data_IF_530136115527
#
_entry.id   IF_530136115527
#
_cell.length_a   1.000
_cell.length_b   1.000
_cell.length_c   1.000
_cell.angle_alpha   90.00
_cell.angle_beta   90.00
_cell.angle_gamma   90.00
#
_symmetry.space_group_name_H-M   'P 1'
#
loop_
_entity.id
_entity.type
_entity.pdbx_description
1 polymer ?
#
# COMPACT_ATOMS: atom_id res chain seq x y z
N UNK A 1 -4.23 -20.67 -22.25
CA UNK A 1 -4.25 -20.59 -20.77
C UNK A 1 -3.07 -19.86 -20.33
N UNK A 2 -2.55 -18.60 -19.41
CA UNK A 2 -1.47 -18.42 -19.37
C UNK A 2 -1.04 -18.82 -17.69
N UNK A 3 0.91 -19.51 -17.99
CA UNK A 3 0.79 -19.82 -17.09
C UNK A 3 1.64 -18.89 -15.74
N UNK A 4 1.64 -19.24 -14.88
CA UNK A 4 1.67 -18.16 -13.50
C UNK A 4 2.65 -17.92 -13.49
N UNK A 5 4.22 -18.45 -13.86
CA UNK A 5 5.51 -18.16 -14.25
C UNK A 5 5.21 -16.83 -15.25
N UNK A 6 4.54 -17.38 -16.37
CA UNK A 6 4.75 -16.39 -17.45
C UNK A 6 4.01 -14.88 -16.99
N UNK A 7 2.88 -14.89 -16.63
CA UNK A 7 2.26 -13.73 -16.00
C UNK A 7 3.54 -13.15 -15.16
N UNK A 8 3.78 -13.93 -13.89
CA UNK A 8 4.95 -13.07 -13.22
C UNK A 8 6.34 -12.61 -13.53
N UNK A 9 6.84 -13.41 -14.80
CA UNK A 9 7.71 -13.04 -15.60
C UNK A 9 7.12 -11.34 -16.05
N UNK A 10 5.93 -11.17 -16.74
CA UNK A 10 5.73 -9.77 -17.52
C UNK A 10 5.34 -9.27 -16.34
N UNK A 11 5.22 -9.06 -15.00
CA UNK A 11 5.08 -8.03 -13.82
C UNK A 11 6.77 -7.68 -13.51
N UNK A 12 7.61 -9.03 -12.96
CA UNK A 12 8.44 -9.05 -12.93
C UNK A 12 9.70 -7.61 -13.71
N UNK A 13 9.42 -7.48 -14.96
CA UNK A 13 9.93 -6.71 -15.62
C UNK A 13 9.39 -5.32 -15.90
N UNK A 14 8.77 -5.24 -15.13
CA UNK A 14 7.48 -3.83 -15.19
C UNK A 14 8.58 -3.36 -13.63
N UNK A 15 8.23 -4.34 -12.36
CA UNK A 15 9.24 -4.14 -11.24
C UNK A 15 10.19 -3.38 -11.61
N UNK A 16 11.21 -4.65 -11.97
CA UNK A 16 13.03 -4.52 -12.92
C UNK A 16 12.98 -2.98 -13.03
N UNK A 17 12.46 -2.86 -14.21
CA UNK A 17 12.05 -0.99 -15.11
C UNK A 17 11.78 0.13 -13.90
N UNK A 18 11.31 -0.15 -13.13
CA UNK A 18 10.87 1.44 -11.91
C UNK A 18 11.87 1.05 -11.43
N UNK A 19 12.36 0.03 -10.61
CA UNK A 19 13.54 0.02 -9.42
C UNK A 19 14.68 0.64 -10.53
N UNK A 20 15.15 0.82 -11.59
CA UNK A 20 16.63 1.11 -12.19
C UNK A 20 15.82 2.48 -12.26
N UNK A 21 15.07 3.35 -11.87
CA UNK A 21 14.86 4.64 -12.17
C UNK A 21 15.12 5.26 -10.38
N UNK A 22 16.82 6.50 -10.57
CA UNK A 22 17.02 6.90 -9.91
C UNK A 22 16.45 8.23 -10.35
N UNK A 23 15.70 9.06 -8.64
CA UNK A 23 15.30 10.49 -8.33
C UNK A 23 15.97 10.78 -7.41
N UNK A 24 16.32 12.14 -7.84
CA UNK A 24 17.03 13.12 -6.55
C UNK A 24 15.98 13.47 -5.30
N UNK A 25 14.69 13.12 -5.24
CA UNK A 25 13.97 13.56 -4.00
C UNK A 25 12.90 12.37 -3.77
N UNK A 26 11.92 12.45 -2.70
CA UNK A 26 10.74 11.41 -2.30
C UNK A 26 9.76 12.87 -2.59
N UNK A 27 8.91 12.00 -3.81
CA UNK A 27 7.80 13.07 -4.09
C UNK A 27 7.05 12.56 -4.83
N UNK A 28 5.61 13.25 -5.53
CA UNK A 28 4.90 12.60 -6.79
C UNK A 28 5.46 13.36 -8.27
N UNK A 29 5.47 12.81 -8.85
CA UNK A 29 6.14 13.01 -10.06
C UNK A 29 5.47 13.70 -11.09
N UNK A 30 6.32 14.89 -11.87
CA UNK A 30 4.82 15.97 -12.93
C UNK A 30 6.28 16.02 -13.97
N UNK A 31 4.99 15.77 -15.28
CA UNK A 31 6.05 16.46 -16.74
C UNK A 31 6.61 17.99 -16.47
N UNK A 32 7.39 18.20 -16.71
CA UNK A 32 7.60 19.38 -16.31
C UNK A 32 7.55 19.87 -18.13
N UNK A 33 6.51 21.30 -18.25
CA UNK A 33 6.11 21.20 -19.58
C UNK A 33 7.01 22.29 -20.41
N UNK A 34 8.62 22.78 -19.96
CA UNK A 34 8.74 23.55 -20.79
C UNK A 34 10.51 22.16 -21.29
N UNK A 35 10.19 21.13 -20.86
CA UNK A 35 11.62 20.55 -21.14
C UNK A 35 11.25 18.92 -21.48
N UNK A 36 10.02 18.45 -21.01
CA UNK A 36 8.97 17.50 -21.52
C UNK A 36 9.81 16.20 -20.69
N UNK A 37 10.73 16.61 -19.14
CA UNK A 37 11.58 15.79 -18.55
C UNK A 37 10.27 15.77 -17.43
N UNK A 38 10.78 14.26 -16.76
CA UNK A 38 9.60 14.38 -15.67
C UNK A 38 10.85 14.75 -14.28
N UNK A 39 10.17 15.32 -13.45
CA UNK A 39 10.62 15.61 -12.38
C UNK A 39 9.90 15.47 -10.79
N UNK A 40 10.36 15.15 -10.07
CA UNK A 40 9.59 15.28 -8.48
C UNK A 40 9.62 16.94 -8.13
N UNK A 41 7.84 17.08 -8.46
CA UNK A 41 7.83 18.74 -7.60
C UNK A 41 6.73 18.82 -6.48
N UNK A 42 5.94 17.84 -6.50
CA UNK A 42 5.15 17.61 -5.35
C UNK A 42 5.08 16.58 -4.21
N UNK A 43 4.57 17.33 -3.19
CA UNK A 43 5.22 16.11 -2.25
C UNK A 43 4.23 14.64 -2.62
N UNK A 44 4.55 13.48 -1.84
CA UNK A 44 4.42 12.16 -2.00
C UNK A 44 2.76 12.05 -1.72
N UNK A 45 2.03 11.66 -2.68
CA UNK A 45 0.57 10.97 -2.77
C UNK A 45 0.98 9.48 -2.96
N UNK A 46 0.49 8.96 -2.15
CA UNK A 46 0.19 7.68 -2.17
C UNK A 46 -1.38 7.35 -2.45
N UNK A 47 -1.58 5.98 -2.14
CA UNK A 47 -3.00 5.58 -2.75
C UNK A 47 -3.53 5.42 -0.96
N UNK A 48 -2.14 4.35 -0.19
CA UNK A 48 -2.83 4.49 1.32
C UNK A 48 -3.28 5.93 1.70
N UNK A 49 -2.69 6.92 1.35
CA UNK A 49 -2.56 8.29 2.17
C UNK A 49 -4.36 8.87 1.70
N UNK A 50 -4.41 8.69 0.27
CA UNK A 50 -5.32 8.76 -0.39
C UNK A 50 -6.61 7.90 0.87
N UNK A 51 -6.51 6.68 1.07
CA UNK A 51 -7.49 5.72 1.40
C UNK A 51 -8.00 6.35 3.03
N UNK A 52 -6.48 6.88 3.60
CA UNK A 52 -7.10 7.74 5.11
C UNK A 52 -7.56 8.69 4.73
N UNK A 53 -7.36 9.17 3.65
CA UNK A 53 -8.90 10.17 3.61
C UNK A 53 -10.07 10.01 2.98
N UNK A 54 -10.11 9.04 1.76
CA UNK A 54 -11.41 8.56 1.72
C UNK A 54 -12.42 7.75 2.42
N UNK A 55 -11.44 6.75 3.57
CA UNK A 55 -12.12 6.16 4.03
C UNK A 55 -12.49 6.70 5.73
N UNK A 56 -11.00 7.47 5.63
CA UNK A 56 -11.04 8.92 6.88
C UNK A 56 -11.59 10.44 6.67
N UNK A 57 -12.30 10.16 6.31
CA UNK A 57 -13.74 11.50 6.20
C UNK A 57 -13.01 11.92 5.10
N UNK A 58 -13.29 11.80 3.78
CA UNK A 58 -13.91 12.32 2.26
C UNK A 58 -14.77 12.24 1.71
N UNK A 59 -15.05 13.50 0.54
CA UNK A 59 -16.32 13.83 0.09
C UNK A 59 -16.77 13.13 -0.46
N UNK A 60 -18.84 13.25 -0.30
CA UNK A 60 -19.68 12.59 -0.92
C UNK A 60 -19.56 12.71 -2.32
N UNK A 61 -19.20 13.71 -3.23
CA UNK A 61 -19.30 14.11 -4.25
C UNK A 61 -18.78 13.09 -5.34
N UNK A 62 -18.33 11.75 -4.90
CA UNK A 62 -17.49 10.94 -5.90
C UNK A 62 -18.66 9.40 -5.41
N UNK A 63 -19.64 9.57 -4.42
CA UNK A 63 -20.52 8.43 -4.26
C UNK A 63 -21.73 8.17 -5.18
N UNK A 64 -21.84 7.56 -6.13
CA UNK A 64 -22.85 7.91 -7.34
C UNK A 64 -24.48 8.10 -6.31
N UNK A 65 -24.92 9.34 -7.09
CA UNK A 65 -25.98 9.90 -6.55
C UNK A 65 -27.65 9.41 -7.32
N UNK A 66 -27.07 8.51 -7.75
CA UNK A 66 -28.59 7.58 -8.94
C UNK A 66 -29.18 6.86 -7.35
N UNK A 67 -30.49 6.83 -7.06
CA UNK A 67 -31.66 6.11 -6.62
C UNK A 67 -31.47 4.82 -7.18
N UNK A 68 -31.09 3.29 -6.34
CA UNK A 68 -31.43 2.86 -6.88
C UNK A 68 -32.45 1.79 -6.82
N UNK A 69 -33.29 1.35 -7.29
CA UNK A 69 -35.02 0.73 -7.17
C UNK A 69 -34.87 -0.90 -6.48
N UNK A 70 -33.87 -1.22 -6.85
CA UNK A 70 -33.75 -2.61 -6.20
C UNK A 70 -31.94 -3.03 -5.74
N UNK A 71 -31.72 -3.49 -4.87
CA UNK A 71 -30.04 -4.18 -4.49
C UNK A 71 -28.99 -4.79 -5.20
N UNK A 72 -30.10 -4.91 -5.97
CA UNK A 72 -29.41 -6.04 -7.67
C UNK A 72 -28.84 -4.76 -8.19
N UNK A 73 -29.40 -4.41 -8.86
CA UNK A 73 -28.85 -3.14 -9.70
C UNK A 73 -27.80 -2.25 -8.82
N UNK A 74 -27.80 -2.03 -7.49
CA UNK A 74 -26.91 -1.14 -6.93
C UNK A 74 -25.47 -1.51 -7.17
N UNK A 75 -25.61 -3.41 -6.36
CA UNK A 75 -24.58 -3.85 -6.89
C UNK A 75 -23.80 -4.59 -8.11
N UNK A 76 -24.77 -4.64 -9.37
CA UNK A 76 -24.16 -4.39 -10.59
C UNK A 76 -23.18 -2.73 -11.32
N UNK A 77 -23.56 -2.00 -10.25
CA UNK A 77 -23.19 -0.93 -10.60
C UNK A 77 -21.72 -0.70 -9.83
N UNK A 78 -21.79 -1.34 -8.74
CA UNK A 78 -20.38 -1.22 -7.98
C UNK A 78 -19.31 -2.27 -8.49
N UNK A 79 -20.46 -3.78 -8.93
CA UNK A 79 -19.11 -4.46 -10.07
C UNK A 79 -18.59 -3.55 -10.85
N UNK A 80 -19.21 -3.38 -11.71
CA UNK A 80 -18.99 -2.35 -13.04
C UNK A 80 -17.70 -1.28 -12.80
N UNK A 81 -17.95 -0.46 -11.80
CA UNK A 81 -17.11 0.66 -11.78
C UNK A 81 -15.92 -0.23 -10.95
N UNK A 82 -15.79 -1.51 -10.68
CA UNK A 82 -14.72 -1.74 -9.88
C UNK A 82 -13.66 -2.66 -11.06
N UNK A 83 -14.83 -3.42 -12.24
CA UNK A 83 -13.82 -3.84 -13.18
C UNK A 83 -13.62 -2.78 -14.18
N UNK A 84 -14.72 -1.75 -14.51
CA UNK A 84 -13.91 -0.43 -14.88
C UNK A 84 -12.67 0.08 -14.82
N UNK A 85 -12.51 0.15 -13.46
CA UNK A 85 -10.99 0.74 -12.95
C UNK A 85 -9.61 -0.62 -12.97
N UNK A 86 -10.18 -1.62 -12.78
CA UNK A 86 -9.24 -2.79 -13.14
C UNK A 86 -8.83 -2.80 -14.15
N UNK A 87 -9.95 -2.90 -15.31
CA UNK A 87 -9.15 -2.75 -16.79
C UNK A 87 -8.58 -1.62 -17.68
N UNK A 88 -9.15 -0.74 -17.28
CA UNK A 88 -8.01 0.63 -17.89
C UNK A 88 -6.57 0.93 -17.91
N UNK A 89 -5.93 0.59 -16.25
CA UNK A 89 -4.37 0.70 -16.07
C UNK A 89 -4.00 -0.67 -16.56
N UNK A 90 -4.40 -1.30 -16.86
CA UNK A 90 -3.32 -2.43 -17.69
C UNK A 90 -3.34 -2.75 -19.78
N UNK A 91 -2.37 -2.21 -20.26
CA UNK A 91 -2.90 -2.13 -21.82
C UNK A 91 -2.42 -3.58 -22.21
N UNK A 92 -3.13 -4.37 -22.79
CA UNK A 92 -2.56 -5.60 -23.32
C UNK A 92 -2.87 -5.96 -24.55
N UNK A 93 -1.83 -6.38 -25.00
CA UNK A 93 -2.11 -6.59 -26.84
C UNK A 93 -3.09 -7.76 -27.19
N UNK A 94 -3.34 -8.09 -28.75
CA UNK A 94 -4.06 -9.25 -29.22
C UNK A 94 -3.67 -10.55 -28.66
N UNK A 95 -1.96 -10.66 -28.40
CA UNK A 95 -1.43 -11.58 -27.80
C UNK A 95 -1.55 -11.80 -26.30
N UNK A 96 -2.04 -11.26 -25.45
CA UNK A 96 -2.23 -10.98 -24.16
C UNK A 96 -0.63 -10.90 -23.35
N UNK A 97 0.07 -9.98 -24.13
CA UNK A 97 1.28 -9.28 -23.59
C UNK A 97 0.84 -8.34 -22.96
N UNK A 98 1.18 -7.90 -21.78
CA UNK A 98 0.77 -6.32 -21.13
C UNK A 98 1.95 -5.55 -21.78
N UNK A 99 1.59 -4.22 -22.15
CA UNK A 99 2.45 -3.59 -23.35
C UNK A 99 2.71 -2.24 -22.84
N UNK A 100 1.71 -2.01 -21.81
CA UNK A 100 2.04 -0.49 -21.10
C UNK A 100 0.64 -1.11 -19.78
N UNK A 101 1.27 -0.21 -18.59
CA UNK A 101 0.62 0.24 -17.53
C UNK A 101 0.27 1.82 -17.03
N UNK A 102 -0.90 2.41 -17.07
CA UNK A 102 -1.01 3.51 -17.08
C UNK A 102 -2.18 3.68 -15.89
N UNK A 103 -2.29 5.47 -15.27
CA UNK A 103 -3.11 5.62 -14.07
C UNK A 103 -2.00 5.63 -13.10
N UNK A 104 -0.87 6.21 -13.39
CA UNK A 104 0.34 6.65 -12.30
C UNK A 104 -0.37 7.62 -11.41
N UNK A 105 -1.16 8.13 -11.12
CA UNK A 105 -2.00 9.20 -10.67
C UNK A 105 -1.61 9.43 -9.02
N UNK A 106 -1.52 8.06 -8.43
CA UNK A 106 -0.67 7.74 -6.91
C UNK A 106 0.99 7.30 -6.67
N UNK A 107 1.23 7.40 -7.81
CA UNK A 107 2.75 7.16 -7.92
C UNK A 107 3.42 8.20 -7.49
N UNK A 108 4.55 7.84 -6.45
CA UNK A 108 5.42 8.66 -5.68
C UNK A 108 7.10 7.84 -5.94
N UNK A 109 7.82 8.76 -5.54
CA UNK A 109 9.62 8.41 -4.96
C UNK A 109 9.35 8.22 -3.37
N UNK A 110 9.74 6.63 -3.79
CA UNK A 110 9.87 6.62 -2.11
C UNK A 110 11.31 6.16 -1.70
N UNK A 111 11.92 5.67 -0.13
CA UNK A 111 12.89 5.38 -0.01
C UNK A 111 12.94 3.67 -0.68
N UNK A 112 14.38 3.42 -1.30
CA UNK A 112 14.95 2.23 -2.13
C UNK A 112 14.36 0.84 -1.33
N UNK A 113 14.72 0.96 -0.21
CA UNK A 113 13.63 0.19 0.63
C UNK A 113 12.34 -0.71 0.52
N UNK A 114 11.77 -0.06 0.43
CA UNK A 114 10.60 -0.37 -0.28
C UNK A 114 10.74 -1.28 -1.78
N UNK A 115 11.47 -0.97 -2.33
CA UNK A 115 11.62 -2.17 -3.60
C UNK A 115 11.89 -3.41 -3.36
N UNK A 116 12.66 -3.50 -2.05
CA UNK A 116 13.67 -4.87 -1.17
C UNK A 116 12.06 -5.55 -0.67
N UNK A 117 11.31 -5.34 -0.38
CA UNK A 117 9.84 -6.15 -0.22
C UNK A 117 9.14 -6.40 -1.16
N UNK A 118 9.30 -8.01 -1.06
CA UNK A 118 8.51 -8.26 -2.04
C UNK A 118 7.13 -8.16 -2.46
N UNK A 119 6.45 -8.10 -3.44
CA UNK A 119 4.71 -7.62 -3.66
C UNK A 119 3.78 -8.88 -2.96
N UNK A 120 3.22 -7.84 -2.11
CA UNK A 120 2.62 -8.77 -1.05
C UNK A 120 1.20 -9.26 -1.79
N UNK A 121 0.89 -8.42 -3.34
CA UNK A 121 0.00 -8.70 -3.75
C UNK A 121 -0.33 -10.40 -4.70
N UNK A 122 1.27 -11.14 -4.18
CA UNK A 122 1.33 -12.59 -4.65
C UNK A 122 0.20 -13.32 -4.54
N UNK A 123 -0.31 -13.09 -3.97
CA UNK A 123 -1.38 -14.14 -3.09
C UNK A 123 -2.93 -13.14 -3.90
N UNK A 124 -3.58 -11.78 -4.34
CA UNK A 124 -4.28 -11.02 -4.55
C UNK A 124 -5.05 -10.83 -3.21
N UNK A 125 -5.06 -11.10 -1.89
CA UNK A 125 -5.60 -11.08 -1.24
C UNK A 125 -4.64 -10.30 0.30
N UNK A 126 -4.44 -9.58 1.30
CA UNK A 126 -4.07 -9.01 1.98
C UNK A 126 -3.95 -9.65 3.40
N UNK A 127 -2.68 -10.14 4.08
CA UNK A 127 -2.38 -10.91 4.86
C UNK A 127 -3.60 -10.64 6.14
N UNK A 128 -4.62 -9.56 6.30
CA UNK A 128 -5.30 -9.01 7.36
C UNK A 128 -6.60 -9.81 7.09
N UNK A 129 -6.81 -10.01 5.63
CA UNK A 129 -8.54 -10.33 5.39
C UNK A 129 -8.07 -11.82 4.80
N UNK A 130 -7.40 -12.13 4.85
CA UNK A 130 -7.05 -13.98 5.12
C UNK A 130 -7.57 -14.53 5.96
N UNK A 131 -8.99 -15.73 5.62
CA UNK A 131 -9.76 -16.06 6.50
C UNK A 131 -8.96 -17.31 7.30
N UNK A 132 -8.16 -17.65 6.64
CA UNK A 132 -7.26 -18.93 7.24
C UNK A 132 -5.73 -18.33 8.45
N UNK A 133 -5.87 -17.02 8.40
CA UNK A 133 -5.26 -15.98 9.29
C UNK A 133 -3.75 -15.96 8.93
N UNK A 134 -3.11 -15.00 9.24
CA UNK A 134 -1.99 -14.46 8.89
C UNK A 134 -0.42 -15.72 8.56
N UNK A 135 -0.42 -16.54 9.19
CA UNK A 135 0.11 -18.11 9.25
C UNK A 135 0.05 -18.78 7.98
N UNK A 136 -1.34 -19.06 7.78
CA UNK A 136 -1.32 -19.54 6.75
C UNK A 136 -0.97 -18.86 5.15
N UNK A 137 -1.40 -17.69 5.31
CA UNK A 137 -1.38 -16.62 4.29
C UNK A 137 0.80 -16.56 4.12
N UNK A 138 1.33 -16.37 4.71
CA UNK A 138 2.71 -16.35 5.09
C UNK A 138 3.06 -17.65 4.31
N UNK A 139 2.34 -18.84 4.92
CA UNK A 139 3.10 -20.38 4.13
C UNK A 139 2.38 -20.52 2.29
N UNK A 140 1.42 -19.84 2.14
CA UNK A 140 1.36 -19.69 0.65
C UNK A 140 1.91 -18.80 -0.12
N UNK A 141 1.94 -17.68 0.66
CA UNK A 141 2.82 -16.25 -0.34
C UNK A 141 4.40 -17.13 -0.28
N UNK A 142 4.92 -17.89 0.77
CA UNK A 142 6.15 -18.43 0.76
C UNK A 142 6.15 -18.94 -0.79
N UNK A 143 5.45 -20.10 -0.77
CA UNK A 143 5.43 -20.87 -2.49
C UNK A 143 5.33 -19.66 -3.77
N UNK A 144 4.30 -18.75 -3.46
CA UNK A 144 4.51 -18.23 -4.34
C UNK A 144 5.43 -17.07 -5.09
N UNK A 145 6.02 -16.64 -3.49
CA UNK A 145 7.39 -15.99 -3.35
C UNK A 145 8.40 -16.34 -4.25
N UNK A 146 8.42 -17.98 -4.24
CA UNK A 146 9.32 -18.52 -4.90
C UNK A 146 9.29 -18.88 -6.65
N UNK A 147 8.17 -18.75 -6.73
CA UNK A 147 7.84 -18.45 -8.47
C UNK A 147 8.56 -17.06 -8.55
N UNK A 148 8.38 -16.23 -8.32
CA UNK A 148 8.05 -14.88 -8.38
C UNK A 148 9.41 -14.78 -8.67
N UNK A 149 10.39 -15.30 -7.71
CA UNK A 149 11.77 -14.80 -7.59
C UNK A 149 12.87 -15.47 -8.28
N UNK A 150 11.81 -16.79 -8.97
CA UNK A 150 13.04 -17.48 -10.11
C UNK A 150 12.52 -16.38 -11.65
N UNK A 151 11.22 -16.23 -12.06
CA UNK A 151 10.59 -15.10 -12.76
C UNK A 151 11.23 -13.80 -12.47
N UNK A 152 11.54 -13.30 -11.60
CA UNK A 152 12.83 -12.27 -11.37
C UNK A 152 14.44 -12.23 -11.13
N UNK A 153 14.55 -13.67 -11.08
CA UNK A 153 16.15 -13.89 -11.35
C UNK A 153 16.10 -13.94 -13.23
N UNK A 154 15.63 -14.67 -13.86
CA UNK A 154 15.22 -15.12 -15.42
C UNK A 154 15.27 -13.38 -16.11
N UNK A 155 14.53 -12.51 -15.38
CA UNK A 155 14.41 -11.15 -15.90
C UNK A 155 15.96 -10.06 -15.88
N UNK A 156 16.47 -10.36 -14.49
CA UNK A 156 17.36 -9.85 -14.00
C UNK A 156 18.53 -10.18 -14.80
N UNK A 157 18.66 -11.60 -15.27
CA UNK A 157 20.24 -12.34 -16.41
C UNK A 157 19.51 -12.10 -17.62
N UNK A 158 18.62 -11.86 -18.04
CA UNK A 158 18.09 -11.72 -19.55
C UNK A 158 18.32 -10.08 -19.55
N UNK A 159 18.18 -9.21 -18.51
CA UNK A 159 18.83 -7.63 -19.03
C UNK A 159 20.33 -7.98 -18.59
N UNK A 160 20.78 -8.20 -17.42
CA UNK A 160 22.32 -8.11 -17.42
C UNK A 160 23.48 -8.53 -18.58
N UNK A 161 22.84 -9.90 -19.00
CA UNK A 161 22.87 -10.28 -20.55
C UNK A 161 23.13 -9.07 -21.88
N UNK A 162 22.03 -8.40 -21.47
CA UNK A 162 22.20 -7.40 -22.69
C UNK A 162 22.79 -6.58 -22.57
N UNK A 163 23.20 -5.80 -21.13
CA UNK A 163 23.97 -4.84 -20.93
C UNK A 163 23.22 -3.55 -20.31
N UNK A 164 22.09 -3.92 -19.88
CA UNK A 164 20.97 -2.84 -19.65
C UNK A 164 20.65 -3.00 -17.90
N UNK A 165 21.49 -4.04 -16.88
CA UNK A 165 21.26 -3.82 -15.68
C UNK A 165 22.66 -4.10 -15.33
N UNK A 166 23.07 -3.66 -13.83
CA UNK A 166 24.44 -4.18 -13.28
C UNK A 166 24.12 -5.47 -12.39
N UNK A 167 24.98 -6.53 -11.95
CA UNK A 167 24.77 -7.20 -11.11
C UNK A 167 24.26 -6.68 -9.78
N UNK A 168 24.81 -5.57 -9.41
CA UNK A 168 24.94 -4.89 -8.20
C UNK A 168 23.64 -4.22 -8.26
N UNK A 169 22.10 -3.91 -9.16
CA UNK A 169 21.13 -3.75 -9.19
C UNK A 169 19.91 -4.46 -9.09
N UNK A 170 20.24 -6.05 -9.10
CA UNK A 170 19.85 -7.19 -8.55
C UNK A 170 18.49 -7.03 -7.45
N UNK A 171 17.41 -7.24 -7.78
CA UNK A 171 15.97 -6.94 -6.53
C UNK A 171 15.98 -8.57 -6.07
N UNK A 172 15.97 -9.56 -7.09
CA UNK A 172 15.59 -11.02 -6.50
C UNK A 172 16.12 -11.58 -5.06
N UNK A 173 17.21 -11.06 -4.88
CA UNK A 173 18.31 -11.30 -3.70
C UNK A 173 17.80 -10.33 -2.67
N UNK A 174 17.49 -9.29 -2.52
CA UNK A 174 17.29 -8.04 -1.99
C UNK A 174 15.84 -8.47 -1.20
N UNK A 175 14.92 -8.91 -2.07
CA UNK A 175 13.80 -9.52 -1.98
C UNK A 175 13.38 -10.58 -0.98
N UNK A 176 14.54 -12.13 -1.25
CA UNK A 176 14.48 -12.51 -0.56
C UNK A 176 15.01 -12.52 0.77
N UNK A 177 15.74 -11.87 0.75
CA UNK A 177 16.56 -11.34 2.31
C UNK A 177 15.43 -10.30 3.55
N UNK A 178 14.92 -9.69 2.61
CA UNK A 178 14.14 -8.73 2.62
C UNK A 178 12.98 -9.70 3.86
N UNK A 179 12.00 -10.79 2.96
CA UNK A 179 11.20 -11.84 3.27
C UNK A 179 11.88 -13.26 4.39
N UNK A 180 12.82 -13.26 4.36
CA UNK A 180 13.64 -13.79 5.57
C UNK A 180 13.62 -13.33 6.60
N UNK A 181 14.06 -11.97 6.66
CA UNK A 181 14.65 -11.05 8.01
C UNK A 181 13.46 -10.79 8.48
N UNK A 182 12.55 -10.58 7.71
CA UNK A 182 11.13 -10.10 8.54
C UNK A 182 10.94 -8.48 8.01
N UNK A 183 12.18 -8.26 7.64
CA UNK A 183 12.18 -6.61 6.69
C UNK A 183 10.88 -6.13 6.33
N UNK A 184 10.11 -7.07 5.84
CA UNK A 184 9.00 -7.08 4.49
C UNK A 184 7.97 -6.56 5.61
N UNK A 185 7.75 -6.94 6.74
CA UNK A 185 6.56 -6.43 7.79
C UNK A 185 6.87 -5.34 8.24
N UNK A 186 8.00 -4.71 7.98
CA UNK A 186 8.15 -3.14 8.63
C UNK A 186 7.32 -2.21 7.42
N UNK A 187 8.07 -3.08 5.84
CA UNK A 187 7.92 -2.12 4.62
C UNK A 187 5.95 -1.79 4.48
N UNK A 188 5.96 -3.49 4.76
CA UNK A 188 4.48 -3.58 4.57
C UNK A 188 4.05 -2.88 5.46
N UNK A 189 3.87 -2.81 6.75
CA UNK A 189 3.04 -1.83 8.18
C UNK A 189 3.01 -0.55 7.71
N UNK A 190 4.41 0.12 7.05
CA UNK A 190 4.56 1.83 6.85
C UNK A 190 3.87 1.90 5.88
N UNK A 191 3.46 0.52 4.73
CA UNK A 191 2.39 1.37 3.39
C UNK A 191 0.91 0.95 3.82
N UNK A 192 0.71 0.15 4.64
CA UNK A 192 -0.65 -0.71 5.03
C UNK A 192 -1.15 0.20 6.81
N UNK A 193 -1.42 1.17 6.94
CA UNK A 193 -2.07 1.95 7.99
C UNK A 193 -3.31 1.54 8.54
N UNK A 194 -4.00 0.90 8.14
CA UNK A 194 -5.02 0.13 8.64
C UNK A 194 -4.92 -1.70 9.26
N UNK A 195 -3.74 -2.20 9.09
CA UNK A 195 -3.37 -2.96 9.03
C UNK A 195 -2.13 -3.34 10.17
N UNK A 196 -1.62 -1.90 10.38
CA UNK A 196 -0.26 -1.59 11.40
C UNK A 196 -0.62 -1.80 12.37
N UNK A 197 -1.66 -1.79 13.35
CA UNK A 197 -1.29 -2.54 14.66
C UNK A 197 -1.47 -3.88 14.46
N UNK A 198 -2.06 -4.48 14.10
CA UNK A 198 -2.28 -6.25 13.63
C UNK A 198 -0.88 -6.72 13.33
N UNK A 199 -0.17 -5.97 12.52
CA UNK A 199 0.74 -6.72 11.83
C UNK A 199 2.30 -6.21 12.83
N UNK A 200 2.48 -5.25 13.49
CA UNK A 200 3.10 -4.51 14.64
C UNK A 200 3.48 -5.57 15.28
N UNK A 201 2.25 -6.02 16.53
CA UNK A 201 2.42 -6.77 17.43
C UNK A 201 2.81 -8.32 16.93
N UNK A 202 1.88 -8.76 15.73
CA UNK A 202 2.39 -9.98 15.24
C UNK A 202 3.65 -10.31 14.63
N UNK A 203 4.49 -9.38 13.86
CA UNK A 203 5.60 -9.77 13.29
C UNK A 203 6.66 -8.60 13.07
N UNK A 204 6.60 -7.82 14.00
CA UNK A 204 7.27 -6.52 14.80
C UNK A 204 7.92 -6.32 15.84
N UNK A 205 6.96 -6.55 16.77
CA UNK A 205 7.35 -5.84 18.07
C UNK A 205 8.27 -7.15 18.87
N UNK A 206 7.57 -8.29 18.23
CA UNK A 206 8.81 -9.71 18.94
C UNK A 206 10.38 -9.76 18.64
N UNK A 207 10.41 -8.78 17.39
CA UNK A 207 11.52 -9.07 16.63
C UNK A 207 12.98 -7.68 17.76
N UNK A 208 12.06 -7.00 17.83
CA UNK A 208 13.01 -5.10 19.06
C UNK A 208 12.59 -5.76 20.20
N UNK A 209 11.23 -6.55 20.60
CA UNK A 209 11.76 -6.41 22.36
C UNK A 209 11.05 -7.88 22.69
N UNK A 210 11.63 -8.80 21.99
CA UNK A 210 11.75 -10.22 22.40
C UNK A 210 10.23 -10.93 22.72
N UNK A 211 10.02 -12.12 22.97
CA UNK A 211 8.58 -12.82 22.87
C UNK A 211 7.47 -12.05 24.37
N UNK A 212 6.61 -12.22 24.15
CA UNK A 212 5.27 -11.81 25.22
C UNK A 212 4.63 -13.33 25.44
N UNK A 213 4.34 -12.54 26.76
CA UNK A 213 3.58 -14.08 27.73
C UNK A 213 1.97 -14.27 26.79
N UNK A 214 1.18 -12.82 26.50
CA UNK A 214 0.18 -12.84 26.12
C UNK A 214 -0.05 -13.54 24.99
N UNK A 215 -1.24 -13.96 24.56
CA UNK A 215 -1.83 -14.92 23.29
C UNK A 215 -2.69 -13.59 22.87
N UNK A 216 -2.99 -12.80 23.57
CA UNK A 216 -4.01 -12.08 23.63
C UNK A 216 -3.64 -10.99 23.05
N UNK A 217 -3.68 -10.47 21.90
CA UNK A 217 -3.02 -9.14 21.17
C UNK A 217 -3.61 -8.30 21.46
N UNK A 218 -4.63 -7.68 21.98
CA UNK A 218 -5.29 -6.85 22.70
C UNK A 218 -4.42 -6.20 24.08
N UNK A 219 -3.94 -6.81 24.55
CA UNK A 219 -3.38 -7.33 25.67
C UNK A 219 -1.47 -7.09 25.62
N UNK A 220 -1.19 -6.89 24.70
CA UNK A 220 0.31 -7.22 24.77
C UNK A 220 0.97 -5.69 24.60
N UNK A 221 0.16 -4.89 24.27
CA UNK A 221 1.23 -3.58 24.44
C UNK A 221 0.70 -3.12 26.12
N UNK A 222 0.49 -3.87 26.99
CA UNK A 222 0.68 -3.76 28.59
C UNK A 222 1.96 -4.13 29.38
N UNK A 223 2.48 -5.01 28.75
CA UNK A 223 3.29 -6.03 29.03
C UNK A 223 4.71 -5.25 28.36
N UNK A 224 4.37 -4.34 27.36
CA UNK A 224 5.36 -3.03 27.27
C UNK A 224 5.67 -2.00 27.42
N UNK A 225 4.50 -1.70 28.84
CA UNK A 225 4.46 -0.16 29.49
C UNK A 225 5.71 0.19 30.03
N UNK A 226 6.45 -0.95 30.55
CA UNK A 226 7.64 -0.55 31.11
C UNK A 226 9.06 -0.62 30.16
N UNK A 227 8.43 -0.19 28.80
CA UNK A 227 9.69 0.74 28.16
C UNK A 227 9.47 2.03 28.03
N UNK A 228 8.21 2.47 28.35
CA UNK A 228 8.02 3.94 28.32
C UNK A 228 8.56 4.99 29.54
N UNK A 229 9.19 5.91 29.13
CA UNK A 229 9.33 6.80 30.22
C UNK A 229 8.20 7.46 30.92
N UNK A 230 8.53 8.10 32.51
CA UNK A 230 7.43 8.44 32.89
C UNK A 230 6.78 10.01 31.93
N UNK A 231 7.38 10.25 31.35
CA UNK A 231 7.33 11.54 30.70
C UNK A 231 6.31 11.37 29.26
N UNK A 232 6.78 9.98 28.95
CA UNK A 232 5.50 9.38 27.82
C UNK A 232 4.69 8.95 28.27
N UNK A 233 4.39 8.37 29.32
CA UNK A 233 3.14 7.44 30.33
C UNK A 233 2.13 8.79 30.55
N UNK A 234 2.86 9.71 30.89
CA UNK A 234 2.32 10.97 31.14
C UNK A 234 1.77 11.76 30.23
N UNK A 235 2.17 11.89 29.06
CA UNK A 235 2.07 12.39 27.63
C UNK A 235 0.45 11.47 27.08
N UNK A 236 1.16 10.38 27.35
CA UNK A 236 -0.06 9.18 26.70
C UNK A 236 -1.36 9.97 27.33
N UNK A 237 -1.31 9.73 28.86
CA UNK A 237 -2.91 10.16 29.36
C UNK A 237 -3.09 11.80 29.33
N UNK A 238 -2.37 12.24 28.86
CA UNK A 238 -2.77 13.85 28.10
C UNK A 238 -3.60 13.47 27.33
N UNK A 239 -3.09 13.18 25.98
CA UNK A 239 -3.67 12.25 24.92
C UNK A 239 -4.44 11.89 25.32
N UNK A 240 -5.09 11.02 26.10
CA UNK A 240 -6.43 10.15 25.99
C UNK A 240 -7.36 11.21 26.70
N UNK A 241 -6.81 11.96 27.68
CA UNK A 241 -7.79 12.99 28.07
C UNK A 241 -8.43 13.87 27.18
N UNK A 242 -7.77 14.51 26.56
CA UNK A 242 -8.04 14.80 25.32
C UNK A 242 -8.79 14.71 23.92
N UNK A 243 -8.53 13.13 23.76
CA UNK A 243 -9.73 12.96 23.06
C UNK A 243 -10.88 12.67 24.04
N UNK A 244 -11.09 11.88 25.35
CA UNK A 244 -12.11 12.00 25.69
C UNK A 244 -13.03 13.52 25.57
N UNK A 245 -12.33 14.35 26.49
CA UNK A 245 -13.12 15.72 26.17
C UNK A 245 -13.60 16.20 24.26
N UNK A 246 -12.53 15.37 23.27
CA UNK A 246 -13.61 16.01 22.09
C UNK A 246 -14.25 15.05 21.92
N UNK A 247 -14.02 13.92 22.56
CA UNK A 247 -15.25 12.74 22.01
C UNK A 247 -16.73 13.27 22.41
N UNK A 248 -16.76 14.22 23.90
CA UNK A 248 -17.59 14.64 24.38
C UNK A 248 -18.15 16.32 23.79
N UNK A 249 -17.66 16.76 22.98
CA UNK A 249 -17.50 18.29 22.23
C UNK A 249 -17.66 18.20 20.74
N UNK A 250 -17.52 16.57 20.34
CA UNK A 250 -17.14 16.57 19.01
C UNK A 250 -18.90 16.38 18.50
N UNK A 251 -19.25 17.28 17.57
CA UNK A 251 -20.45 16.61 17.12
C UNK A 251 -20.28 15.20 16.21
N UNK A 252 -20.91 14.04 16.22
CA UNK A 252 -20.83 12.73 15.43
C UNK A 252 -21.26 13.34 14.18
N UNK A 253 -21.08 14.67 13.58
CA UNK A 253 -21.16 15.56 12.43
C UNK A 253 -19.75 15.21 11.87
N UNK A 254 -19.54 15.24 10.43
CA UNK A 254 -18.24 15.21 9.63
C UNK A 254 -17.98 16.79 9.64
N UNK A 255 -16.52 16.90 9.72
CA UNK A 255 -16.09 18.44 9.35
C UNK A 255 -15.97 18.58 8.14
N UNK A 256 -17.06 19.75 7.39
CA UNK A 256 -16.68 20.22 6.19
C UNK A 256 -15.65 20.40 5.92
N UNK A 257 -14.71 19.98 4.81
CA UNK A 257 -13.18 20.45 4.27
C UNK A 257 -13.24 22.32 3.76
N UNK A 258 -12.51 22.54 3.48
CA UNK A 258 -12.51 23.99 3.08
C UNK A 258 -13.56 23.92 1.66
N UNK A 259 -13.61 22.91 0.91
CA UNK A 259 -14.49 22.57 -0.52
C UNK A 259 -15.98 22.28 0.43
N UNK A 260 -16.05 22.52 1.37
CA UNK A 260 -17.52 22.22 1.67
C UNK A 260 -18.20 23.48 1.82
N UNK A 261 -17.00 24.34 2.57
CA UNK A 261 -17.46 25.97 3.12
C UNK A 261 -17.43 26.80 1.58
N UNK A 262 -16.64 26.61 1.07
CA UNK A 262 -16.83 27.21 -0.27
C UNK A 262 -18.29 27.09 -1.25
N UNK A 263 -18.97 25.73 -1.35
CA UNK A 263 -20.11 25.28 -1.61
C UNK A 263 -21.18 26.29 -1.24
N UNK A 264 -21.45 25.85 0.13
CA UNK A 264 -22.52 26.88 0.95
C UNK A 264 -21.98 28.65 0.94
N UNK A 265 -21.06 29.43 0.45
CA UNK A 265 -21.14 30.23 0.15
C UNK A 265 -21.68 30.99 -1.24
N UNK A 266 -21.92 29.93 -2.28
CA UNK A 266 -21.68 30.08 -3.52
C UNK A 266 -23.45 30.14 -3.82
N UNK A 267 -23.87 29.84 -2.61
CA UNK A 267 -26.06 29.56 -2.60
C UNK A 267 -26.25 30.35 -1.55
N UNK A 268 -26.18 31.18 -0.65
CA UNK A 268 -26.61 32.39 0.04
C UNK A 268 -26.37 33.90 -0.97
N UNK A 269 -27.08 34.28 -2.11
CA UNK A 269 -27.55 35.33 -2.53
C UNK A 269 -28.15 35.06 -4.21
#
# INVERSE_FOLDING_TARGET
MVRLGDLYRKLAKIVLSLSTLTLSKIGSVERDPKNMTWKVLNRPLSYSMNEVVQLGTLARSIIPNSMYSEASSYFDALVELQISHLIKNILVNEAKNIVGVVDWEFTYTAPVEFSHAPPWWLLLEKPEYWSKGLGDWCSQYDKRLETFLQAMNDCEDESIRAGQLMETQRLSGLMRDSWKSGNFWVMYAARNNFAFDSIYWRKIDRRFFGPTQSFELDNVWKERLHLLTLKEKEYINICVKLRFEQMNTRPLAWDPDEYTRAYECEWVE
#
